data_IF_531264056856
#
_entry.id   IF_531264056856
#
_cell.length_a   1.000
_cell.length_b   1.000
_cell.length_c   1.000
_cell.angle_alpha   90.00
_cell.angle_beta   90.00
_cell.angle_gamma   90.00
#
_symmetry.space_group_name_H-M   'P 1'
#
loop_
_entity.id
_entity.type
_entity.pdbx_description
1 polymer ?
#
# COMPACT_ATOMS: atom_id res chain seq x y z
N UNK A 1 -17.09 15.22 10.50
CA UNK A 1 -17.32 13.32 10.50
C UNK A 1 -17.45 12.60 11.43
N UNK A 2 -18.08 11.96 11.62
CA UNK A 2 -18.13 10.64 12.85
C UNK A 2 -17.13 9.82 13.10
N UNK A 3 -16.51 9.74 14.22
CA UNK A 3 -15.45 8.88 14.30
C UNK A 3 -15.88 7.30 13.73
N UNK A 4 -15.21 7.01 12.92
CA UNK A 4 -15.03 5.23 12.48
C UNK A 4 -14.37 4.37 13.37
N UNK A 5 -15.36 3.30 13.31
CA UNK A 5 -14.28 1.92 14.27
C UNK A 5 -14.93 0.67 13.66
N UNK A 6 -14.49 0.02 12.97
CA UNK A 6 -14.55 -0.83 12.61
C UNK A 6 -15.31 -2.37 14.04
N UNK A 7 -16.70 -2.71 13.54
CA UNK A 7 -17.24 -3.68 15.04
C UNK A 7 -16.52 -4.94 14.93
N UNK A 8 -15.78 -5.27 14.05
CA UNK A 8 -14.91 -6.83 14.80
C UNK A 8 -13.88 -6.15 15.53
N UNK A 9 -13.07 -4.65 15.67
CA UNK A 9 -12.27 -4.33 16.55
C UNK A 9 -12.92 -3.79 17.63
N UNK A 10 -13.95 -3.46 17.55
CA UNK A 10 -14.44 -2.33 18.76
C UNK A 10 -14.31 -3.23 19.77
N UNK A 11 -14.82 -4.78 20.34
CA UNK A 11 -14.07 -5.35 21.55
C UNK A 11 -12.65 -5.13 21.92
N UNK A 12 -11.72 -5.38 20.51
CA UNK A 12 -10.59 -5.52 21.11
C UNK A 12 -9.83 -4.02 21.38
N UNK A 13 -10.48 -2.99 20.93
CA UNK A 13 -9.87 -1.57 21.24
C UNK A 13 -10.37 -1.05 22.58
N UNK A 14 -11.89 -1.82 22.86
CA UNK A 14 -12.21 -1.79 24.88
C UNK A 14 -11.24 -2.24 25.71
N UNK A 15 -11.04 -3.67 24.81
CA UNK A 15 -10.38 -4.09 25.80
C UNK A 15 -9.04 -3.58 26.28
N UNK A 16 -8.25 -3.03 25.32
CA UNK A 16 -7.02 -2.51 25.86
C UNK A 16 -7.35 -0.67 26.18
N UNK A 17 -8.19 -0.56 26.39
CA UNK A 17 -8.87 1.09 26.38
C UNK A 17 -8.25 2.12 25.76
N UNK A 18 -8.43 1.41 24.37
CA UNK A 18 -8.31 2.60 23.33
C UNK A 18 -9.61 2.41 22.24
N UNK A 19 -10.48 2.70 22.57
CA UNK A 19 -11.94 2.95 22.09
C UNK A 19 -12.22 3.93 21.51
N UNK A 20 -11.56 5.34 22.16
CA UNK A 20 -11.43 6.70 21.64
C UNK A 20 -10.38 7.44 21.04
N UNK A 21 -10.69 8.46 20.81
CA UNK A 21 -9.90 9.29 20.13
C UNK A 21 -8.31 9.66 20.92
N UNK A 22 -8.47 10.02 22.24
CA UNK A 22 -8.04 10.63 23.19
C UNK A 22 -6.75 9.67 23.52
N UNK A 23 -7.39 8.43 23.69
CA UNK A 23 -6.63 7.60 24.12
C UNK A 23 -5.25 6.49 23.33
N UNK A 24 -5.73 6.39 21.61
CA UNK A 24 -5.25 6.49 20.29
C UNK A 24 -4.42 6.86 20.57
N UNK A 25 -4.72 8.74 20.79
CA UNK A 25 -3.79 10.22 20.42
C UNK A 25 -2.35 9.93 21.72
N UNK A 26 -2.92 9.59 22.69
CA UNK A 26 -1.55 9.62 23.63
C UNK A 26 -0.95 8.26 24.03
N UNK A 27 -1.02 7.26 23.32
CA UNK A 27 -0.75 6.18 23.40
C UNK A 27 0.65 6.04 23.50
N UNK A 28 1.79 5.80 23.79
CA UNK A 28 2.69 5.42 24.11
C UNK A 28 3.54 4.37 23.07
N UNK A 29 3.84 4.53 22.01
CA UNK A 29 4.56 3.30 21.34
C UNK A 29 5.43 3.89 20.51
N UNK A 30 6.65 3.38 20.16
CA UNK A 30 8.16 3.37 19.56
C UNK A 30 7.32 3.80 18.14
N UNK A 31 8.03 4.72 17.38
CA UNK A 31 8.17 5.17 16.27
C UNK A 31 8.04 4.04 15.18
N UNK A 32 7.83 3.67 14.33
CA UNK A 32 7.79 3.17 13.28
C UNK A 32 8.45 3.31 11.91
N UNK A 33 7.82 4.84 12.14
CA UNK A 33 8.32 5.39 11.01
C UNK A 33 8.37 7.13 11.55
N UNK A 34 9.47 7.17 11.75
CA UNK A 34 9.42 8.51 12.87
C UNK A 34 8.97 10.01 11.96
N UNK A 35 8.29 10.90 12.95
CA UNK A 35 7.37 12.32 12.62
C UNK A 35 8.16 12.24 11.40
N UNK A 36 7.22 12.69 9.68
CA UNK A 36 7.38 13.47 9.29
C UNK A 36 7.44 14.95 8.95
N UNK A 37 8.01 16.26 9.17
CA UNK A 37 7.65 17.44 9.11
C UNK A 37 7.42 18.26 8.06
N UNK A 38 6.24 17.80 7.74
CA UNK A 38 5.93 18.43 5.88
C UNK A 38 5.09 19.53 5.86
N UNK A 39 4.30 19.83 5.14
CA UNK A 39 2.74 20.81 4.49
C UNK A 39 2.03 21.62 6.09
N UNK A 40 2.83 21.98 6.41
CA UNK A 40 2.66 22.94 7.61
C UNK A 40 2.41 21.93 9.30
N UNK A 41 2.61 20.89 9.14
CA UNK A 41 2.46 20.27 10.11
C UNK A 41 3.42 18.99 9.92
N UNK A 42 3.17 17.32 10.87
CA UNK A 42 3.65 16.30 11.00
C UNK A 42 2.74 15.10 11.50
N UNK A 43 2.99 14.02 10.60
CA UNK A 43 2.62 12.73 10.36
C UNK A 43 3.71 11.47 10.39
N UNK A 44 3.06 10.43 11.52
CA UNK A 44 4.14 9.62 11.78
C UNK A 44 3.21 7.93 11.98
N UNK A 45 3.83 7.21 12.10
CA UNK A 45 2.95 5.58 12.37
C UNK A 45 4.28 4.83 13.81
N UNK A 46 3.38 4.37 14.48
CA UNK A 46 3.69 3.32 15.27
C UNK A 46 3.34 2.11 15.20
N UNK A 47 3.56 1.36 15.30
CA UNK A 47 3.43 -0.26 15.15
C UNK A 47 2.99 -0.59 17.27
N UNK A 48 1.59 -0.96 17.04
CA UNK A 48 0.92 -1.43 18.30
C UNK A 48 0.91 -3.01 17.96
N UNK A 49 1.04 -3.66 19.20
CA UNK A 49 0.67 -4.68 19.74
C UNK A 49 -1.08 -4.71 20.76
N UNK A 50 -1.83 -5.21 20.20
CA UNK A 50 -3.19 -5.31 20.97
C UNK A 50 -3.69 -6.86 21.76
N UNK A 51 -3.85 -6.69 22.93
CA UNK A 51 -4.49 -7.75 23.07
C UNK A 51 -5.75 -8.27 23.09
N UNK A 52 -5.70 -9.60 23.03
CA UNK A 52 -7.31 -9.99 22.38
C UNK A 52 -7.98 -10.30 23.91
N UNK A 53 -9.49 -10.34 23.95
CA UNK A 53 -10.24 -10.79 24.69
C UNK A 53 -10.06 -12.59 25.04
N UNK A 54 -10.03 -13.14 24.42
CA UNK A 54 -9.65 -14.44 24.52
C UNK A 54 -8.19 -14.59 24.37
N UNK A 55 -7.43 -14.19 24.43
CA UNK A 55 -5.74 -14.55 24.57
C UNK A 55 -5.39 -14.16 23.38
N UNK A 56 -3.83 -14.33 23.32
CA UNK A 56 -3.13 -13.48 22.32
C UNK A 56 -3.03 -12.12 21.80
N UNK A 57 -2.41 -12.18 20.92
CA UNK A 57 -2.35 -10.36 20.06
C UNK A 57 -2.80 -10.17 19.38
N UNK A 58 -3.26 -8.88 18.52
CA UNK A 58 -2.44 -8.68 16.99
C UNK A 58 -2.71 -7.53 17.05
N UNK A 59 -1.29 -6.97 16.05
CA UNK A 59 -0.91 -5.76 15.80
C UNK A 59 -1.85 -4.83 14.62
N UNK A 60 -1.06 -3.36 15.06
CA UNK A 60 -2.12 -2.82 14.25
C UNK A 60 -1.04 -1.47 13.75
N UNK A 61 -1.25 -0.55 12.85
CA UNK A 61 -0.08 -0.03 12.64
C UNK A 61 -1.16 1.75 12.88
N UNK A 62 -0.67 2.32 14.24
CA UNK A 62 -1.19 3.34 14.75
C UNK A 62 -0.92 4.30 13.66
N UNK A 63 -1.37 5.48 12.92
CA UNK A 63 -0.85 6.78 11.87
C UNK A 63 -1.60 7.39 12.80
N UNK A 64 -1.09 9.05 12.48
CA UNK A 64 -1.25 9.92 13.77
C UNK A 64 -0.58 11.37 13.05
N UNK A 65 -1.50 11.92 12.93
CA UNK A 65 -0.92 13.50 11.91
C UNK A 65 -1.87 14.59 12.86
N UNK A 66 -0.78 15.96 12.42
CA UNK A 66 -1.10 16.90 12.99
C UNK A 66 -1.19 18.30 12.43
N UNK A 67 -2.03 18.99 11.71
CA UNK A 67 -1.64 19.96 11.06
C UNK A 67 -1.41 19.47 9.13
N UNK A 68 -1.35 18.07 8.96
CA UNK A 68 -0.53 17.99 7.79
C UNK A 68 -1.29 17.85 6.95
N UNK A 69 -1.83 18.87 5.67
CA UNK A 69 -2.66 19.25 5.08
C UNK A 69 -2.63 18.61 3.31
N UNK A 70 -3.37 18.40 2.69
CA UNK A 70 -3.40 18.10 1.26
C UNK A 70 -4.27 18.83 0.77
N UNK A 71 -3.93 19.76 0.00
CA UNK A 71 -5.16 20.28 -1.30
C UNK A 71 -5.83 19.56 -1.37
N UNK A 72 -7.09 19.64 -2.08
CA UNK A 72 -7.99 18.82 -2.13
C UNK A 72 -9.15 19.61 -2.97
N UNK A 73 -9.68 19.44 -4.22
CA UNK A 73 -10.60 20.32 -5.09
C UNK A 73 -11.59 20.46 -4.70
N UNK A 74 -12.11 19.12 -3.54
CA UNK A 74 -13.62 19.61 -2.89
C UNK A 74 -13.33 20.88 -1.39
N UNK A 75 -11.90 20.80 -0.97
CA UNK A 75 -10.62 21.88 -0.02
C UNK A 75 -9.88 22.07 -0.86
N UNK A 76 -9.98 23.52 -1.40
CA UNK A 76 -9.00 24.13 -2.24
C UNK A 76 -8.42 24.98 -1.30
N UNK A 77 -9.05 25.70 -0.50
CA UNK A 77 -8.16 26.67 0.45
C UNK A 77 -8.22 26.15 1.52
N UNK A 78 -8.73 25.04 2.71
CA UNK A 78 -8.47 24.82 3.80
C UNK A 78 -7.49 23.46 3.81
N UNK A 79 -7.68 22.88 2.85
CA UNK A 79 -6.99 21.15 2.69
C UNK A 79 -7.94 19.92 2.97
N UNK A 80 -7.63 18.95 2.96
CA UNK A 80 -7.75 18.08 4.39
C UNK A 80 -6.85 17.27 4.64
N UNK A 81 -6.73 16.81 5.70
CA UNK A 81 -5.34 16.11 6.52
C UNK A 81 -5.30 14.59 5.44
N UNK A 82 -4.26 14.61 5.18
CA UNK A 82 -3.84 13.31 4.19
C UNK A 82 -4.38 12.16 4.78
N UNK A 83 -4.65 11.94 6.29
CA UNK A 83 -5.44 10.21 6.74
C UNK A 83 -6.47 10.13 5.70
N UNK A 84 -7.83 11.12 5.77
CA UNK A 84 -8.38 11.29 5.39
C UNK A 84 -8.85 10.72 3.92
N UNK A 85 -7.75 10.89 3.25
CA UNK A 85 -7.73 11.19 1.50
C UNK A 85 -7.78 9.63 2.33
N UNK A 86 -6.23 9.06 2.22
CA UNK A 86 -5.77 6.80 2.33
C UNK A 86 -7.52 6.73 2.99
N UNK A 87 -7.60 6.88 4.18
CA UNK A 87 -8.93 6.55 4.91
C UNK A 87 -10.32 6.00 3.91
N UNK A 88 -10.55 7.28 3.43
CA UNK A 88 -11.68 6.96 1.94
C UNK A 88 -11.09 6.09 0.46
N UNK A 89 -10.01 6.35 0.53
CA UNK A 89 -9.43 5.20 -0.63
C UNK A 89 -9.26 4.27 -0.34
N UNK A 90 -9.14 3.38 1.11
CA UNK A 90 -9.23 2.09 1.71
C UNK A 90 -10.98 1.81 1.51
N UNK A 91 -11.52 2.33 1.83
CA UNK A 91 -12.85 2.25 1.82
C UNK A 91 -13.69 2.33 0.21
N UNK A 92 -12.90 2.73 -0.33
CA UNK A 92 -13.49 2.72 -1.74
C UNK A 92 -12.59 1.46 -2.67
N UNK A 93 -11.41 1.17 -2.08
CA UNK A 93 -10.86 -0.15 -2.67
C UNK A 93 -11.74 -1.20 -2.39
N UNK A 94 -12.43 -1.29 -0.46
CA UNK A 94 -13.06 -2.26 -0.17
C UNK A 94 -14.48 -2.79 -0.95
N UNK A 95 -15.06 -1.19 -0.99
CA UNK A 95 -16.84 -1.35 -1.79
C UNK A 95 -16.40 -2.18 -3.28
N UNK A 96 -15.17 -1.71 -3.68
CA UNK A 96 -14.84 -2.05 -5.11
C UNK A 96 -14.13 -4.06 -5.00
N UNK A 97 -14.36 -4.50 -4.21
CA UNK A 97 -13.63 -5.83 -3.22
C UNK A 97 -12.18 -6.04 -3.84
N UNK A 98 -11.30 -5.02 -3.99
CA UNK A 98 -10.03 -5.18 -4.07
C UNK A 98 -9.34 -4.80 -2.51
N UNK A 99 -8.55 -6.13 -2.69
CA UNK A 99 -7.75 -6.42 -1.75
C UNK A 99 -7.03 -5.42 -1.34
N UNK A 100 -7.05 -5.13 0.05
CA UNK A 100 -6.26 -3.78 0.57
C UNK A 100 -6.01 -3.75 2.08
N UNK A 101 -5.73 -2.65 2.78
CA UNK A 101 -5.71 -2.86 4.60
C UNK A 101 -7.26 -3.27 4.64
N UNK A 102 -7.09 -3.19 6.14
CA UNK A 102 -8.40 -3.24 7.08
C UNK A 102 -8.45 -2.20 7.80
N UNK A 103 -9.17 -1.36 7.81
CA UNK A 103 -9.39 -0.11 8.17
C UNK A 103 -9.91 0.34 9.51
N UNK A 104 -9.27 -0.14 10.65
CA UNK A 104 -9.72 -0.66 12.61
C UNK A 104 -10.46 0.50 13.18
N UNK A 105 -9.94 1.93 12.51
CA UNK A 105 -10.14 3.35 13.38
C UNK A 105 -10.17 4.50 12.36
N UNK A 106 -11.26 5.61 12.32
CA UNK A 106 -10.65 6.69 11.92
C UNK A 106 -11.46 7.93 12.66
N UNK A 107 -10.74 9.08 12.47
CA UNK A 107 -11.22 9.72 12.95
C UNK A 107 -10.26 11.25 12.84
N UNK A 108 -11.63 12.45 12.85
CA UNK A 108 -10.57 13.68 12.87
C UNK A 108 -11.50 14.83 14.18
N UNK A 109 -10.27 15.36 14.77
CA UNK A 109 -10.81 16.16 15.85
C UNK A 109 -10.24 17.34 15.52
N UNK A 110 -10.31 18.59 16.28
CA UNK A 110 -10.29 19.99 16.53
C UNK A 110 -9.70 20.37 17.83
N UNK A 111 -8.72 20.34 17.81
CA UNK A 111 -8.16 20.59 19.60
C UNK A 111 -7.46 22.02 19.64
N UNK A 112 -8.26 23.16 20.15
CA UNK A 112 -7.72 24.42 19.79
C UNK A 112 -7.75 24.88 18.56
N UNK A 113 -6.71 25.24 18.41
CA UNK A 113 -6.16 25.73 16.13
C UNK A 113 -5.80 24.81 15.66
N UNK A 114 -5.16 23.31 16.61
CA UNK A 114 -4.51 22.79 15.38
C UNK A 114 -5.55 21.45 15.15
N UNK A 115 -5.49 20.85 13.77
CA UNK A 115 -6.23 19.62 13.39
C UNK A 115 -5.50 18.35 13.09
N UNK A 116 -6.22 17.27 14.52
CA UNK A 116 -5.29 16.39 14.66
C UNK A 116 -6.39 14.89 13.44
N UNK A 117 -5.52 13.77 12.94
CA UNK A 117 -6.27 12.88 12.37
C UNK A 117 -5.19 11.42 13.14
N UNK A 118 -6.33 10.24 13.21
CA UNK A 118 -5.95 9.15 13.40
C UNK A 118 -6.23 8.31 11.99
N UNK A 119 -5.71 7.50 11.65
CA UNK A 119 -5.68 6.05 10.93
C UNK A 119 -5.47 5.06 11.80
N UNK A 120 -6.25 4.13 11.61
CA UNK A 120 -5.69 2.64 12.03
C UNK A 120 -5.99 1.80 11.30
N UNK A 121 -4.55 0.66 10.97
CA UNK A 121 -5.06 -0.43 10.07
C UNK A 121 -4.58 -1.36 10.88
N UNK A 122 -5.43 -2.56 10.42
CA UNK A 122 -4.95 -4.14 10.86
C UNK A 122 -3.30 -4.21 10.21
N UNK A 123 -2.17 -4.41 10.73
CA UNK A 123 -1.39 -5.34 10.15
C UNK A 123 -1.65 -6.12 9.27
N UNK A 124 -0.89 -6.41 8.13
CA UNK A 124 -0.79 -7.22 7.33
C UNK A 124 -0.01 -8.81 7.73
N UNK A 125 -0.35 -9.02 8.88
CA UNK A 125 0.77 -10.45 9.53
C UNK A 125 0.99 -11.71 8.63
N UNK A 126 1.79 -11.91 7.88
CA UNK A 126 1.82 -13.27 7.00
C UNK A 126 1.93 -12.56 5.63
N UNK A 127 1.74 -11.30 5.08
CA UNK A 127 2.47 -10.65 4.04
C UNK A 127 3.33 -10.12 4.11
N UNK A 128 4.75 -10.49 2.73
CA UNK A 128 5.71 -9.47 2.87
C UNK A 128 5.65 -9.08 1.54
N UNK A 129 6.00 -7.74 1.81
CA UNK A 129 6.38 -6.84 0.20
C UNK A 129 7.25 -7.44 -1.04
N UNK A 130 6.55 -6.89 -2.15
CA UNK A 130 7.59 -7.72 -2.95
C UNK A 130 8.75 -7.35 -3.18
N UNK A 131 8.94 -5.98 -2.70
CA UNK A 131 10.47 -5.71 -2.59
C UNK A 131 11.22 -6.45 -1.75
N UNK A 132 10.85 -7.05 -0.19
CA UNK A 132 11.33 -7.29 0.45
C UNK A 132 11.83 -8.59 0.28
N UNK A 133 10.57 -9.51 -0.24
CA UNK A 133 10.39 -11.05 -1.16
C UNK A 133 11.73 -10.96 -1.93
N UNK A 134 11.74 -10.22 -3.03
CA UNK A 134 12.89 -10.22 -4.07
C UNK A 134 14.11 -9.82 -2.94
N UNK A 135 14.10 -9.12 -2.32
CA UNK A 135 16.05 -8.95 -1.52
C UNK A 135 15.76 -10.20 -0.73
N UNK A 136 15.01 -11.09 -0.04
CA UNK A 136 15.24 -12.23 0.32
C UNK A 136 15.86 -13.35 -0.62
N UNK A 137 15.50 -13.03 -1.79
CA UNK A 137 15.62 -13.96 -3.28
C UNK A 137 16.96 -13.90 -3.21
N UNK A 138 17.83 -12.90 -3.25
CA UNK A 138 19.33 -12.22 -3.68
C UNK A 138 20.03 -13.19 -2.48
N UNK A 139 19.67 -13.11 -1.08
CA UNK A 139 20.27 -13.69 -0.27
C UNK A 139 20.28 -15.25 0.11
N UNK A 140 19.07 -15.53 -0.08
CA UNK A 140 18.93 -16.62 0.34
C UNK A 140 18.02 -17.98 -0.79
N UNK A 141 17.97 -17.50 -1.88
CA UNK A 141 17.64 -18.00 -3.33
C UNK A 141 16.56 -17.63 -3.62
N UNK A 142 16.33 -17.34 -4.59
CA UNK A 142 14.84 -17.30 -5.36
C UNK A 142 13.88 -18.91 -5.22
N UNK A 143 13.01 -19.09 -4.98
CA UNK A 143 12.10 -19.81 -4.88
C UNK A 143 11.79 -20.87 -6.60
N UNK A 144 11.24 -21.72 -6.47
CA UNK A 144 10.87 -22.62 -7.42
C UNK A 144 10.08 -21.78 -8.59
N UNK A 145 10.63 -21.50 -9.38
CA UNK A 145 9.88 -20.44 -10.86
C UNK A 145 8.41 -21.15 -11.01
N UNK A 146 7.31 -22.05 -10.61
CA UNK A 146 5.72 -22.09 -10.05
C UNK A 146 5.51 -21.27 -9.29
N UNK A 147 6.68 -21.17 -8.13
CA UNK A 147 5.84 -20.33 -7.10
C UNK A 147 5.53 -18.93 -7.77
N UNK A 148 7.11 -18.43 -7.88
CA UNK A 148 7.46 -17.06 -8.72
C UNK A 148 5.88 -16.34 -9.59
N UNK A 149 6.04 -17.60 -10.15
CA UNK A 149 5.00 -16.70 -11.43
C UNK A 149 3.29 -17.03 -11.05
N UNK A 150 3.30 -17.73 -9.96
CA UNK A 150 1.85 -17.77 -8.74
C UNK A 150 2.31 -16.31 -8.07
N UNK A 151 3.29 -15.78 -7.35
CA UNK A 151 3.14 -14.70 -6.89
C UNK A 151 2.78 -13.27 -7.93
N UNK A 152 3.17 -13.40 -9.04
CA UNK A 152 3.05 -12.29 -10.12
C UNK A 152 1.70 -13.02 -10.77
N UNK A 153 1.12 -13.81 -10.70
CA UNK A 153 -0.40 -13.97 -11.02
C UNK A 153 -1.02 -13.27 -10.55
N UNK A 154 -1.18 -13.36 -8.69
CA UNK A 154 -1.85 -12.65 -8.14
C UNK A 154 -1.66 -11.15 -7.67
N UNK A 155 -0.37 -10.66 -8.36
CA UNK A 155 -0.19 -9.22 -8.45
C UNK A 155 -0.74 -8.62 -9.44
N UNK A 156 -0.95 -9.26 -10.27
CA UNK A 156 -1.09 -9.07 -11.83
C UNK A 156 -3.06 -9.16 -12.06
N UNK A 157 -3.60 -9.89 -11.20
CA UNK A 157 -4.91 -10.08 -11.36
C UNK A 157 -5.32 -8.66 -9.92
N UNK A 158 -4.60 -8.78 -9.41
CA UNK A 158 -5.02 -7.41 -8.29
C UNK A 158 -4.70 -5.98 -8.83
N UNK A 159 -3.63 -5.93 -9.83
CA UNK A 159 -3.49 -4.46 -10.72
C UNK A 159 -4.58 -4.71 -11.53
N UNK A 160 -4.95 -5.48 -12.48
CA UNK A 160 -5.48 -5.69 -13.88
C UNK A 160 -7.57 -4.98 -12.76
N UNK A 161 -7.88 -5.93 -11.25
CA UNK A 161 -9.39 -5.13 -10.74
C UNK A 161 -9.35 -4.12 -10.71
N UNK A 162 -8.26 -3.57 -10.04
CA UNK A 162 -7.87 -1.76 -9.61
C UNK A 162 -8.48 -1.19 -10.91
N UNK A 163 -7.63 -1.49 -12.10
CA UNK A 163 -7.61 -0.86 -13.16
C UNK A 163 -8.98 -0.94 -14.31
N UNK A 164 -9.32 -2.17 -13.60
CA UNK A 164 -10.89 -2.47 -14.23
C UNK A 164 -12.20 -1.61 -13.71
N UNK A 165 -11.69 -1.21 -12.37
CA UNK A 165 -12.73 0.03 -11.86
C UNK A 165 -12.55 0.93 -11.60
N UNK A 166 -11.17 1.63 -12.91
CA UNK A 166 -10.70 3.16 -13.01
C UNK A 166 -9.87 3.20 -11.94
N UNK A 167 -9.50 2.21 -10.90
CA UNK A 167 -8.37 3.01 -10.22
C UNK A 167 -7.27 3.21 -10.39
N UNK A 168 -6.78 3.69 -10.35
CA UNK A 168 -4.62 4.51 -10.23
C UNK A 168 -4.29 4.08 -8.96
N UNK A 169 -3.22 3.64 -8.73
CA UNK A 169 -2.51 3.57 -7.72
C UNK A 169 -1.82 5.00 -7.44
N UNK A 170 -0.73 5.39 -8.20
CA UNK A 170 -0.39 6.41 -8.84
C UNK A 170 0.94 5.91 -7.88
N UNK A 171 1.77 5.59 -7.04
CA UNK A 171 2.63 4.80 -6.47
C UNK A 171 2.95 3.46 -6.38
N UNK A 172 2.50 2.53 -7.47
CA UNK A 172 2.16 0.85 -7.44
C UNK A 172 4.14 0.71 -8.06
N UNK A 173 4.56 0.11 -5.63
CA UNK A 173 5.83 0.56 -6.43
C UNK A 173 6.11 -1.62 -5.20
N UNK A 174 7.12 -1.68 -5.93
CA UNK A 174 6.89 -3.14 -5.25
C UNK A 174 6.88 -3.31 -3.71
N UNK A 175 7.16 -2.39 -2.80
CA UNK A 175 7.12 -1.85 -1.51
C UNK A 175 5.90 -1.67 -1.16
N UNK A 176 4.52 -1.46 -1.57
CA UNK A 176 3.44 -1.29 -1.66
C UNK A 176 2.72 -2.70 -1.94
N UNK A 177 3.18 -3.63 -2.49
CA UNK A 177 2.57 -4.43 -3.03
C UNK A 177 2.78 -5.77 -1.98
N UNK A 178 1.98 -6.19 -0.85
CA UNK A 178 1.90 -7.22 -0.32
C UNK A 178 1.61 -8.86 -0.80
N UNK A 179 2.07 -9.66 -0.51
CA UNK A 179 2.04 -11.25 -0.88
C UNK A 179 2.07 -12.14 -0.03
N UNK A 180 1.11 -12.89 0.17
CA UNK A 180 1.23 -14.51 1.25
C UNK A 180 0.81 -15.27 0.65
N UNK A 181 1.77 -16.02 0.95
CA UNK A 181 1.61 -17.66 0.61
C UNK A 181 1.13 -18.66 0.94
N UNK A 182 0.00 -19.56 1.34
CA UNK A 182 -0.47 -20.26 1.77
C UNK A 182 0.37 -21.32 2.06
N UNK A 183 0.18 -22.47 3.15
CA UNK A 183 0.85 -23.91 3.16
C UNK A 183 0.50 -24.68 2.17
N UNK A 184 -0.85 -24.49 1.11
CA UNK A 184 -1.35 -25.02 0.29
C UNK A 184 -0.81 -24.88 -1.53
N UNK A 185 0.04 -23.72 -1.14
CA UNK A 185 0.66 -23.02 -2.41
C UNK A 185 -0.30 -21.80 -2.76
N UNK A 186 -1.69 -21.58 -2.30
CA UNK A 186 -2.28 -20.44 -2.20
C UNK A 186 -1.61 -19.10 -2.71
N UNK A 187 -2.06 -17.98 -3.03
CA UNK A 187 -1.15 -16.38 -3.43
C UNK A 187 -1.93 -15.73 -3.05
N UNK A 188 -2.13 -14.28 -1.96
CA UNK A 188 -2.88 -13.55 -1.96
C UNK A 188 -2.20 -12.59 -2.44
N UNK A 189 -2.61 -11.43 -2.70
CA UNK A 189 -1.97 -10.28 -3.31
C UNK A 189 -2.71 -8.68 -2.28
N UNK A 190 -2.55 -8.09 -2.09
CA UNK A 190 -2.89 -6.48 -1.24
C UNK A 190 -1.88 -5.63 -1.65
N UNK A 191 -2.52 -4.46 -1.96
CA UNK A 191 -1.77 -3.39 -1.81
C UNK A 191 -2.41 -1.96 -0.57
N UNK A 192 -1.16 -1.40 -0.22
CA UNK A 192 -1.09 -0.37 0.36
C UNK A 192 -0.94 0.92 0.22
N UNK A 193 -0.59 2.11 1.01
CA UNK A 193 -0.17 3.41 0.70
C UNK A 193 -0.94 4.00 -0.29
N UNK A 194 -2.31 4.33 0.01
CA UNK A 194 -3.48 4.56 -1.02
C UNK A 194 -3.59 6.05 -1.13
N UNK A 195 -2.49 6.72 -0.27
CA UNK A 195 -2.62 8.60 -0.24
C UNK A 195 -2.39 9.10 -1.41
N UNK A 196 -1.92 8.62 -2.87
CA UNK A 196 -2.28 8.94 -3.74
C UNK A 196 -2.57 8.32 -4.85
N UNK A 197 -3.98 7.59 -4.36
CA UNK A 197 -4.73 6.82 -5.30
C UNK A 197 -5.45 7.85 -5.81
N UNK A 198 -6.22 7.60 -7.36
CA UNK A 198 -7.08 8.64 -7.76
C UNK A 198 -7.89 8.00 -8.69
N UNK A 199 -8.96 7.80 -8.98
CA UNK A 199 -10.21 7.65 -10.30
C UNK A 199 -9.38 8.12 -11.91
N UNK A 200 -9.78 7.11 -12.43
CA UNK A 200 -9.65 7.63 -14.04
C UNK A 200 -10.72 6.58 -14.89
N UNK A 201 -10.91 7.35 -15.63
CA UNK A 201 -11.74 6.65 -17.01
C UNK A 201 -11.55 5.58 -17.58
N UNK A 202 -9.98 5.38 -18.00
CA UNK A 202 -9.04 4.66 -18.82
C UNK A 202 -8.38 3.93 -18.12
N UNK A 203 -7.93 2.76 -18.22
CA UNK A 203 -7.60 1.42 -17.87
C UNK A 203 -6.20 1.45 -18.39
N UNK A 204 -6.16 2.28 -20.17
CA UNK A 204 -4.91 2.33 -20.57
C UNK A 204 -4.03 3.42 -19.45
N UNK A 205 -4.89 4.59 -19.42
CA UNK A 205 -4.25 5.89 -18.40
C UNK A 205 -3.37 5.00 -17.49
N UNK A 206 -4.42 4.35 -16.85
CA UNK A 206 -3.77 4.07 -15.08
C UNK A 206 -2.69 2.65 -15.44
N UNK A 207 -3.06 2.31 -16.49
CA UNK A 207 -1.72 0.73 -17.02
C UNK A 207 -0.60 1.73 -17.38
N UNK A 208 -0.66 3.01 -18.17
CA UNK A 208 0.67 3.54 -18.69
C UNK A 208 1.18 3.83 -16.86
N UNK A 209 0.82 4.53 -16.33
CA UNK A 209 0.97 4.85 -14.94
C UNK A 209 1.75 4.03 -14.14
N UNK A 210 0.96 3.13 -13.39
CA UNK A 210 1.39 2.23 -12.62
C UNK A 210 2.26 0.66 -12.95
N UNK A 211 1.48 -0.02 -14.14
CA UNK A 211 2.98 -0.62 -15.07
C UNK A 211 4.24 -0.08 -14.82
N UNK A 212 4.48 0.99 -15.36
CA UNK A 212 5.35 2.04 -15.19
C UNK A 212 6.08 2.13 -14.10
N UNK A 213 5.29 2.45 -13.07
CA UNK A 213 6.12 3.06 -11.56
C UNK A 213 6.76 1.39 -10.92
N UNK A 214 6.00 0.27 -11.48
CA UNK A 214 6.12 -1.11 -10.78
C UNK A 214 7.28 -1.50 -11.72
N UNK A 215 7.62 -1.06 -13.11
CA UNK A 215 8.57 -1.56 -13.91
C UNK A 215 9.79 -0.82 -13.61
N UNK A 216 9.64 0.45 -12.97
CA UNK A 216 11.25 1.20 -12.83
C UNK A 216 11.81 1.22 -11.41
N UNK A 217 10.78 0.38 -10.68
CA UNK A 217 11.66 -0.14 -9.11
C UNK A 217 11.80 -1.49 -9.26
N UNK A 218 11.29 -2.43 -9.97
CA UNK A 218 10.91 -3.86 -9.93
C UNK A 218 12.37 -4.23 -10.71
N UNK A 219 13.60 -3.35 -10.25
CA UNK A 219 14.84 -3.72 -10.96
C UNK A 219 15.61 -5.26 -10.93
N UNK A 220 14.71 -6.25 -9.77
CA UNK A 220 15.27 -7.66 -9.40
C UNK A 220 14.77 -8.48 -10.33
N UNK A 221 13.60 -7.71 -10.86
CA UNK A 221 13.14 -9.04 -11.79
C UNK A 221 13.55 -9.30 -12.90
N UNK A 222 14.26 -10.65 -13.26
CA UNK A 222 14.13 -11.06 -14.60
C UNK A 222 13.66 -10.47 -15.97
N UNK A 223 13.85 -10.20 -17.08
CA UNK A 223 13.28 -9.56 -18.47
C UNK A 223 12.13 -10.82 -18.35
N UNK A 224 12.32 -12.11 -18.40
CA UNK A 224 11.42 -13.12 -18.73
C UNK A 224 10.45 -12.55 -17.39
N UNK A 225 10.73 -12.80 -16.58
CA UNK A 225 9.46 -12.70 -15.24
C UNK A 225 8.55 -11.07 -15.72
N UNK A 226 9.31 -10.10 -15.99
CA UNK A 226 8.25 -8.70 -16.71
C UNK A 226 7.65 -9.18 -17.42
N UNK A 227 7.70 -9.69 -18.90
CA UNK A 227 7.47 -10.12 -19.85
C UNK A 227 6.08 -10.93 -19.38
N UNK A 228 6.24 -12.05 -18.45
CA UNK A 228 5.52 -13.37 -17.86
C UNK A 228 4.12 -12.17 -17.06
N UNK A 229 4.79 -11.37 -16.18
CA UNK A 229 3.90 -10.49 -15.74
C UNK A 229 2.94 -9.37 -16.45
N UNK A 230 3.68 -9.18 -17.34
CA UNK A 230 2.97 -8.10 -18.62
C UNK A 230 1.86 -9.02 -19.21
N UNK A 231 2.20 -10.02 -19.45
CA UNK A 231 0.79 -10.91 -20.45
C UNK A 231 -0.07 -11.25 -19.88
N UNK A 232 0.13 -11.86 -18.41
CA UNK A 232 -0.52 -12.61 -17.50
C UNK A 232 -1.70 -10.89 -17.05
N UNK A 233 -1.09 -10.05 -16.81
CA UNK A 233 -1.65 -8.61 -16.74
C UNK A 233 -2.31 -8.54 -17.89
N UNK A 234 -2.41 -8.32 -18.84
CA UNK A 234 -3.15 -7.98 -20.35
C UNK A 234 -4.09 -9.51 -20.47
N UNK A 235 -3.93 -10.61 -20.04
CA UNK A 235 -4.30 -11.82 -19.84
C UNK A 235 -3.98 -11.97 -21.34
N UNK A 236 -3.01 -12.40 -22.14
CA UNK A 236 -2.82 -12.39 -23.07
C UNK A 236 -1.72 -13.35 -23.49
N UNK A 237 -2.14 -14.53 -24.14
CA UNK A 237 -1.37 -15.68 -24.58
C UNK A 237 0.66 -15.42 -25.91
N UNK A 238 -0.25 -14.05 -26.50
CA UNK A 238 1.42 -13.32 -27.19
C UNK A 238 1.45 -11.95 -27.65
N UNK A 239 2.01 -11.32 -27.37
CA UNK A 239 1.91 -9.82 -26.97
C UNK A 239 1.17 -9.26 -28.84
N UNK A 240 0.23 -8.79 -28.42
CA UNK A 240 -0.51 -7.51 -29.94
C UNK A 240 0.44 -6.69 -30.06
N UNK A 241 -0.24 -5.94 -31.39
CA UNK A 241 0.56 -4.79 -31.49
C UNK A 241 0.25 -3.41 -30.68
N UNK A 242 -0.88 -3.82 -30.15
CA UNK A 242 -1.19 -2.82 -29.22
C UNK A 242 -0.30 -2.65 -27.53
N UNK A 243 -0.10 -4.53 -27.27
CA UNK A 243 0.81 -4.48 -26.26
C UNK A 243 1.94 -4.38 -26.33
N UNK A 244 2.95 -4.59 -27.38
CA UNK A 244 3.83 -4.03 -27.60
C UNK A 244 3.97 -2.56 -27.78
N UNK A 245 2.86 -1.86 -27.88
CA UNK A 245 2.87 -0.32 -28.00
C UNK A 245 2.89 0.29 -26.55
N UNK A 246 2.13 -0.62 -25.88
CA UNK A 246 2.29 -0.59 -24.86
C UNK A 246 3.37 -0.41 -23.71
N UNK A 247 4.09 -1.93 -24.14
CA UNK A 247 5.14 -2.07 -23.29
C UNK A 247 5.96 -0.64 -24.02
N UNK A 248 6.43 -0.20 -25.00
CA UNK A 248 7.29 0.67 -25.45
C UNK A 248 7.07 2.46 -25.10
N UNK A 249 5.63 2.53 -24.57
CA UNK A 249 5.38 3.52 -24.01
C UNK A 249 5.92 3.65 -21.98
N UNK A 250 6.03 2.74 -21.44
CA UNK A 250 6.19 2.35 -20.27
C UNK A 250 7.76 2.61 -20.81
N UNK A 251 8.04 1.50 -21.53
CA UNK A 251 9.88 1.46 -21.54
C UNK A 251 10.28 3.03 -21.89
N UNK A 252 10.16 3.80 -22.48
CA UNK A 252 10.33 5.12 -23.08
C UNK A 252 9.89 5.97 -21.96
N UNK A 253 9.22 5.70 -20.73
CA UNK A 253 9.30 6.44 -19.91
C UNK A 253 10.46 6.18 -18.78
N UNK A 254 10.27 4.91 -18.74
CA UNK A 254 11.70 4.15 -17.45
C UNK A 254 12.88 4.49 -17.95
N UNK A 255 13.56 4.68 -19.70
CA UNK A 255 14.21 5.00 -20.03
C UNK A 255 14.83 6.69 -19.78
N UNK A 256 13.84 7.57 -19.95
CA UNK A 256 13.78 8.93 -19.62
C UNK A 256 14.31 9.30 -18.10
N UNK A 257 13.32 9.00 -17.46
CA UNK A 257 13.40 8.51 -15.64
C UNK A 257 15.14 8.43 -15.57
N UNK A 258 15.56 7.05 -15.91
CA UNK A 258 16.89 6.69 -15.67
C UNK A 258 18.19 7.77 -15.91
N UNK A 259 17.66 8.20 -16.85
CA UNK A 259 19.44 9.47 -17.50
C UNK A 259 19.05 11.10 -16.54
N UNK A 260 17.64 10.75 -16.05
CA UNK A 260 17.67 12.03 -14.99
C UNK A 260 17.79 11.69 -13.70
N UNK A 261 17.22 10.87 -13.22
CA UNK A 261 17.60 10.19 -12.07
C UNK A 261 17.97 8.47 -11.90
N UNK A 262 19.44 8.28 -12.13
CA UNK A 262 19.72 6.75 -12.01
C UNK A 262 19.20 6.29 -10.92
N UNK A 263 19.03 4.82 -10.86
CA UNK A 263 18.17 4.17 -9.49
C UNK A 263 19.50 4.03 -8.60
N UNK A 264 18.94 4.34 -7.51
CA UNK A 264 19.73 4.18 -6.28
C UNK A 264 19.23 2.72 -5.82
N UNK A 265 20.87 1.91 -6.41
CA UNK A 265 20.97 0.89 -5.66
C UNK A 265 20.94 0.67 -4.07
N UNK A 266 19.80 0.75 -3.74
CA UNK A 266 19.10 0.50 -2.33
C UNK A 266 19.60 -0.50 -1.57
N UNK A 267 20.99 -0.83 -1.11
CA UNK A 267 21.00 -2.35 -0.48
C UNK A 267 20.77 -1.47 0.75
N UNK A 268 20.32 -1.87 1.60
CA UNK A 268 20.23 -2.03 3.59
C UNK A 268 19.31 -3.13 3.47
N UNK A 269 19.31 -3.98 4.06
CA UNK A 269 18.29 -5.52 4.71
C UNK A 269 17.46 -4.09 5.65
N UNK A 270 16.54 -3.76 6.14
CA UNK A 270 15.76 -3.66 7.60
C UNK A 270 16.16 -5.08 7.95
N UNK A 271 17.01 -5.22 9.29
CA UNK A 271 16.65 -6.28 10.09
C UNK A 271 15.46 -6.41 11.01
N UNK A 272 14.79 -7.08 11.19
CA UNK A 272 14.11 -7.29 12.24
C UNK A 272 12.01 -7.75 11.32
N UNK A 273 12.10 -9.17 10.56
CA UNK A 273 10.89 -9.68 10.66
C UNK A 273 11.18 -10.81 10.72
N UNK A 274 11.10 -11.53 11.70
CA UNK A 274 11.29 -12.99 11.82
C UNK A 274 9.52 -13.45 11.56
N UNK A 275 9.70 -14.65 10.58
CA UNK A 275 8.34 -15.35 10.87
C UNK A 275 7.38 -15.44 12.05
#
# INVERSE_FOLDING_TARGET
MKDFINDRWRPILVHNGLSDFGALWQLKADWFEAPNHRRGGWSGVSRCELALPGGGTRAIFLKRQENHKARLWTHPLRGAPTFLREFRHIQHYRACGIPTLEPVYFAMHKVGKDERAILVTEELTGFVSMEDRVLRWLKDGAPARPMRLRMLQAVAALLRDMHAHGIQHNCFFPKHVFVRVSADGGVEARVIDLEKSRWRPSKVVCAIRDLYTLNYHSQMWSRSDRLWFFRSYLQLERLTPFAKWLWRTIAARSGRKQRIQPPVRVFTAKAGVVE
#
